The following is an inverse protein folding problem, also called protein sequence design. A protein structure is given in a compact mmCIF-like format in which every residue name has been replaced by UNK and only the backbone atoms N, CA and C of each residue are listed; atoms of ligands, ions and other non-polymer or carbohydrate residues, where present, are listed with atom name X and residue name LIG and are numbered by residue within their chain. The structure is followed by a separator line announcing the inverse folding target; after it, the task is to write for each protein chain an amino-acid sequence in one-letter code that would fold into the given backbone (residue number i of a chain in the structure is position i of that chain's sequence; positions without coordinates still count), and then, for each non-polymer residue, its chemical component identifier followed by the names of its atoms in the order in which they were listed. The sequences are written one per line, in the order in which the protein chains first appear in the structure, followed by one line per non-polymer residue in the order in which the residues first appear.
data_IF_544899038059
#
_entry.id   IF_544899038059
#
_cell.length_a   1.000
_cell.length_b   1.000
_cell.length_c   1.000
_cell.angle_alpha   90.00
_cell.angle_beta   90.00
_cell.angle_gamma   90.00
#
_symmetry.space_group_name_H-M   'P 1'
#
loop_
_entity.id
_entity.type
_entity.pdbx_description
1 polymer ?
#
# COMPACT_ATOMS: atom_id res chain seq x y z
N UNK A 1 10.38 3.13 3.55
CA UNK A 1 9.83 3.00 4.76
C UNK A 1 8.86 3.31 5.03
N UNK A 2 7.27 3.04 5.41
CA UNK A 2 5.93 3.86 5.71
C UNK A 2 6.35 4.44 7.06
N UNK A 3 6.60 6.20 7.30
CA UNK A 3 6.41 6.32 8.51
C UNK A 3 5.06 6.68 9.13
N UNK A 4 5.23 5.83 10.40
CA UNK A 4 4.03 5.74 11.39
C UNK A 4 3.85 7.00 12.28
N UNK A 5 2.33 7.53 12.54
CA UNK A 5 2.33 8.46 13.43
C UNK A 5 2.96 8.40 14.60
N UNK A 6 3.20 6.96 15.29
CA UNK A 6 4.03 7.46 16.58
C UNK A 6 5.63 6.97 16.94
N UNK A 7 6.40 7.76 17.29
CA UNK A 7 7.74 7.61 17.29
C UNK A 7 8.44 6.52 17.96
N UNK A 8 8.53 5.29 16.74
CA UNK A 8 9.26 4.09 17.42
C UNK A 8 10.24 3.50 16.98
N UNK A 9 11.10 3.14 17.53
CA UNK A 9 12.42 2.06 17.80
C UNK A 9 12.32 2.14 16.54
N UNK A 10 13.69 2.06 15.85
CA UNK A 10 14.20 1.39 14.54
C UNK A 10 13.31 0.40 13.96
N UNK A 11 13.78 -0.53 14.81
CA UNK A 11 13.75 -2.27 14.64
C UNK A 11 11.91 -2.21 14.87
N UNK A 12 11.45 -1.70 15.92
CA UNK A 12 10.03 -2.46 15.74
C UNK A 12 9.71 -1.25 14.55
N UNK A 13 10.12 -0.74 13.71
CA UNK A 13 9.33 0.37 12.46
C UNK A 13 9.63 -0.70 10.90
N UNK A 14 10.74 -1.21 11.38
CA UNK A 14 11.35 -2.41 10.13
C UNK A 14 10.28 -3.38 10.41
N UNK A 15 9.64 -4.11 11.46
CA UNK A 15 9.39 -4.87 11.83
C UNK A 15 7.92 -4.51 11.20
N UNK A 16 7.11 -3.51 11.55
CA UNK A 16 5.68 -3.09 11.16
C UNK A 16 5.91 -2.54 9.62
N UNK A 17 6.45 -2.51 9.06
CA UNK A 17 6.98 -2.25 7.42
C UNK A 17 7.14 -3.61 6.47
N UNK A 18 7.48 -4.47 7.57
CA UNK A 18 7.82 -6.14 6.93
C UNK A 18 6.59 -6.86 7.16
N UNK A 19 5.56 -6.30 8.17
CA UNK A 19 4.72 -6.89 8.25
C UNK A 19 3.37 -6.11 6.88
N UNK A 20 3.41 -5.12 7.00
CA UNK A 20 3.03 -4.32 5.73
C UNK A 20 3.58 -4.96 4.32
N UNK A 21 4.78 -4.85 4.01
CA UNK A 21 4.85 -5.45 2.96
C UNK A 21 3.98 -7.01 2.40
N UNK A 22 4.44 -8.08 3.75
CA UNK A 22 3.59 -8.94 3.90
C UNK A 22 2.61 -8.80 3.31
N UNK A 23 1.44 -8.43 3.75
CA UNK A 23 0.15 -8.08 3.20
C UNK A 23 0.33 -7.54 1.74
N UNK A 24 0.88 -6.86 1.54
CA UNK A 24 0.57 -6.10 0.05
C UNK A 24 1.12 -7.02 -1.18
N UNK A 25 2.12 -7.86 -0.40
CA UNK A 25 2.57 -8.85 -1.52
C UNK A 25 1.18 -10.02 -2.18
N UNK A 26 0.14 -10.14 -1.33
CA UNK A 26 -0.67 -11.10 -1.55
C UNK A 26 -1.93 -10.37 -2.53
N UNK A 27 -1.90 -8.85 -2.51
CA UNK A 27 -2.79 -8.29 -3.37
C UNK A 27 -1.71 -7.94 -4.63
N UNK A 28 -0.23 -7.69 -4.36
CA UNK A 28 0.36 -7.62 -5.79
C UNK A 28 0.93 -8.68 -6.50
N UNK A 29 0.66 -9.96 -6.02
CA UNK A 29 0.34 -11.47 -6.73
C UNK A 29 -0.84 -11.31 -7.38
N UNK A 30 -2.05 -10.78 -6.74
CA UNK A 30 -3.43 -11.01 -7.26
C UNK A 30 -3.51 -10.22 -8.52
N UNK A 31 -2.61 -8.86 -8.01
CA UNK A 31 -2.22 -7.92 -9.75
C UNK A 31 -1.98 -8.36 -10.82
N UNK A 32 -0.32 -9.38 -10.66
CA UNK A 32 0.27 -9.86 -11.20
C UNK A 32 -0.46 -10.65 -11.99
N UNK A 33 -0.97 -11.93 -11.20
CA UNK A 33 -1.62 -13.06 -12.15
C UNK A 33 -3.46 -12.51 -12.83
N UNK A 34 -4.16 -11.75 -12.29
CA UNK A 34 -5.40 -11.98 -12.61
C UNK A 34 -5.76 -10.26 -13.43
N UNK A 35 -5.08 -9.11 -12.70
CA UNK A 35 -4.95 -8.15 -13.15
C UNK A 35 -5.20 -6.71 -12.29
N UNK A 36 -5.28 -5.63 -12.66
CA UNK A 36 -6.04 -4.37 -11.92
C UNK A 36 -6.97 -4.62 -10.79
N UNK A 37 -8.29 -5.21 -11.97
CA UNK A 37 -9.68 -4.92 -11.32
C UNK A 37 -9.64 -6.01 -9.88
N UNK A 38 -8.72 -7.37 -10.46
CA UNK A 38 -9.29 -8.18 -9.03
C UNK A 38 -7.66 -8.09 -8.04
N UNK A 39 -6.67 -7.55 -8.50
CA UNK A 39 -5.38 -6.92 -7.61
C UNK A 39 -5.96 -6.08 -6.32
N UNK A 40 -6.69 -4.83 -6.90
CA UNK A 40 -6.67 -3.52 -6.22
C UNK A 40 -8.27 -3.19 -5.94
N UNK A 41 -9.28 -3.29 -7.36
CA UNK A 41 -10.36 -2.47 -6.79
C UNK A 41 -10.77 -2.89 -5.62
N UNK A 42 -10.84 -3.68 -4.68
CA UNK A 42 -11.50 -3.94 -3.47
C UNK A 42 -10.71 -2.89 -2.50
N UNK A 43 -10.10 -2.57 -2.93
CA UNK A 43 -9.13 -1.52 -1.78
C UNK A 43 -9.70 -0.22 -1.76
N UNK A 44 -10.38 -0.01 -2.89
CA UNK A 44 -10.15 1.35 -2.96
C UNK A 44 -12.29 1.98 -2.99
N UNK A 45 -12.92 2.71 -3.06
CA UNK A 45 -14.46 3.11 -2.98
C UNK A 45 -14.39 3.05 -4.29
N UNK A 46 -15.71 2.56 -4.62
CA UNK A 46 -16.03 2.01 -6.40
C UNK A 46 -15.72 3.22 -7.51
N UNK A 47 -16.29 4.75 -6.28
CA UNK A 47 -16.27 6.00 -7.43
C UNK A 47 -14.67 6.70 -7.94
N UNK A 48 -13.95 5.80 -7.06
CA UNK A 48 -12.47 6.74 -6.62
C UNK A 48 -11.96 6.22 -7.92
N UNK A 49 -11.85 4.65 -8.07
CA UNK A 49 -10.95 3.55 -8.87
C UNK A 49 -12.10 3.70 -10.48
N UNK A 50 -13.08 4.39 -10.52
CA UNK A 50 -13.74 4.59 -11.84
C UNK A 50 -13.05 6.09 -12.35
N UNK A 51 -13.38 6.86 -11.42
CA UNK A 51 -12.26 8.12 -11.87
C UNK A 51 -11.00 8.35 -12.38
N UNK A 52 -10.36 7.65 -11.61
CA UNK A 52 -9.06 7.36 -11.34
C UNK A 52 -7.54 5.87 -11.51
N UNK A 53 -8.59 4.76 -12.27
CA UNK A 53 -7.77 3.59 -11.56
C UNK A 53 -6.69 3.85 -11.97
N UNK A 54 -5.61 4.61 -12.82
CA UNK A 54 -4.14 4.66 -12.83
C UNK A 54 -3.57 5.10 -11.51
N UNK A 55 -4.48 5.66 -10.88
CA UNK A 55 -3.70 6.85 -9.51
C UNK A 55 -4.24 5.43 -8.49
N UNK A 56 -5.12 4.38 -8.80
CA UNK A 56 -5.16 3.64 -7.57
C UNK A 56 -4.08 2.96 -7.58
N UNK A 57 -3.88 1.91 -8.84
CA UNK A 57 -2.72 1.18 -9.10
C UNK A 57 -1.25 1.90 -8.61
N UNK A 58 -0.87 3.34 -9.17
CA UNK A 58 -0.09 3.87 -8.73
C UNK A 58 0.51 3.53 -7.06
N UNK A 59 -0.78 4.06 -6.53
CA UNK A 59 -0.90 4.01 -4.86
C UNK A 59 -0.28 3.09 -4.25
N UNK A 60 -1.20 1.39 -5.33
CA UNK A 60 -0.80 0.19 -4.63
C UNK A 60 1.17 -0.17 -4.45
N UNK A 61 1.66 0.79 -6.12
CA UNK A 61 3.11 0.11 -6.36
C UNK A 61 3.78 1.05 -5.55
N UNK A 62 3.25 2.56 -5.12
CA UNK A 62 3.86 3.26 -4.35
C UNK A 62 4.04 2.63 -2.55
N UNK A 63 3.10 1.99 -2.51
CA UNK A 63 3.05 1.70 -1.13
C UNK A 63 3.94 -0.01 -0.95
N UNK A 64 3.64 -0.98 -2.20
CA UNK A 64 4.72 -1.86 -2.07
C UNK A 64 6.09 -1.58 -1.95
N UNK A 65 6.78 -0.55 -2.63
CA UNK A 65 7.88 0.24 -3.02
C UNK A 65 8.48 0.47 -1.57
N UNK A 66 7.76 1.37 -1.07
CA UNK A 66 7.98 1.94 0.42
C UNK A 66 7.92 1.41 1.41
N UNK A 67 7.52 0.22 1.31
CA UNK A 67 7.27 -0.94 2.80
C UNK A 67 9.30 -1.22 2.74
N UNK A 68 9.75 -1.36 1.34
CA UNK A 68 10.97 -1.97 1.09
C UNK A 68 12.17 -0.89 1.38
N UNK A 69 11.90 0.23 1.13
CA UNK A 69 12.76 0.99 1.19
C UNK A 69 13.41 1.73 2.55
N UNK A 70 14.16 2.14 3.11
CA UNK A 70 15.04 2.89 3.61
C UNK A 70 14.53 4.00 4.11
N UNK A 71 14.12 4.84 3.20
CA UNK A 71 13.68 6.49 2.78
C UNK A 71 12.34 6.69 3.72
N UNK A 72 12.00 7.18 4.73
CA UNK A 72 10.99 7.66 5.50
C UNK A 72 9.95 8.21 4.63
N UNK A 73 8.32 7.53 4.27
CA UNK A 73 7.98 8.32 3.48
C UNK A 73 6.68 8.46 4.62
N UNK A 74 5.90 9.78 4.00
CA UNK A 74 4.54 10.18 4.60
C UNK A 74 3.72 9.59 3.92
N UNK A 75 2.79 9.02 4.19
CA UNK A 75 1.45 8.82 3.69
C UNK A 75 0.92 9.91 3.48
N UNK A 76 -0.03 9.59 1.83
CA UNK A 76 -1.30 10.86 1.83
C UNK A 76 -2.51 9.87 2.45
N UNK A 77 -4.04 10.52 1.92
CA UNK A 77 -5.22 10.00 2.84
C UNK A 77 -5.41 9.08 2.19
N UNK A 78 -5.22 8.60 0.36
CA UNK A 78 -5.22 7.42 -0.51
C UNK A 78 -4.91 6.39 -0.08
N UNK A 79 -3.44 5.94 0.15
CA UNK A 79 -2.37 5.47 0.46
C UNK A 79 -3.18 4.82 1.97
N UNK A 80 -3.72 5.80 2.94
CA UNK A 80 -4.14 5.44 4.41
C UNK A 80 -4.91 4.24 4.32
N UNK A 81 -5.81 4.93 3.10
CA UNK A 81 -7.38 4.14 2.99
C UNK A 81 -7.25 2.93 2.54
N UNK A 82 -6.23 2.80 0.91
CA UNK A 82 -5.54 1.56 0.96
C UNK A 82 -5.27 0.64 1.78
N UNK A 83 -4.48 1.25 2.48
CA UNK A 83 -3.69 -0.06 3.81
C UNK A 83 -4.72 0.01 4.58
N UNK A 84 -5.90 0.58 5.31
CA UNK A 84 -6.53 0.47 5.95
C UNK A 84 -8.08 -1.15 5.42
N UNK A 85 -7.74 -1.20 4.50
CA UNK A 85 -8.21 -2.30 3.48
C UNK A 85 -8.06 -3.54 3.60
N UNK A 86 -6.63 -3.85 3.81
CA UNK A 86 -5.31 -4.88 3.45
C UNK A 86 -5.10 -5.82 5.04
#
# INVERSE_FOLDING_TARGET
MINIFCELEKNTRIIVNQRINDYLDLYMTFYRDLGSEQGFRSLFPPMIWIEDEEKCIKTMIELDAWTRDEHLHHLKPIHEFALYRV
#
